data_IF_903688958547
#
_entry.id   IF_903688958547
#
_cell.length_a   1.000
_cell.length_b   1.000
_cell.length_c   1.000
_cell.angle_alpha   90.00
_cell.angle_beta   90.00
_cell.angle_gamma   90.00
#
_symmetry.space_group_name_H-M   'P 1'
#
loop_
_entity.id
_entity.type
_entity.pdbx_description
1 polymer ?
#
# COMPACT_ATOMS: atom_id res chain seq x y z
N UNK A 1 -7.32 7.27 16.90
CA UNK A 1 -6.93 6.73 18.42
C UNK A 1 -4.85 6.87 19.03
N UNK A 2 -5.05 8.06 19.67
CA UNK A 2 -3.29 7.75 20.65
C UNK A 2 -3.03 6.46 21.27
N UNK A 3 -3.73 5.32 21.65
CA UNK A 3 -3.66 4.22 22.12
C UNK A 3 -3.52 3.21 21.61
N UNK A 4 -3.83 3.19 20.03
CA UNK A 4 -3.51 2.26 19.05
C UNK A 4 -3.09 2.40 18.16
N UNK A 5 -2.06 3.39 18.13
CA UNK A 5 -0.91 4.05 16.88
C UNK A 5 0.37 3.37 17.00
N UNK A 6 1.06 2.46 16.40
CA UNK A 6 2.61 1.61 16.78
C UNK A 6 3.50 2.77 16.70
N UNK A 7 4.36 2.78 18.46
CA UNK A 7 5.22 3.58 18.57
C UNK A 7 6.40 3.49 17.52
N UNK A 8 6.50 2.47 16.52
CA UNK A 8 7.80 2.13 15.62
C UNK A 8 6.75 1.21 14.37
N UNK A 9 6.93 0.93 13.41
CA UNK A 9 6.90 0.43 12.08
C UNK A 9 7.69 -0.09 11.53
N UNK A 10 7.80 -1.51 11.61
CA UNK A 10 9.45 -2.07 10.96
C UNK A 10 8.40 -2.42 9.46
N UNK A 11 8.98 -2.08 8.16
CA UNK A 11 8.79 -3.21 6.68
C UNK A 11 9.87 -3.74 6.63
N UNK A 12 9.84 -4.85 6.29
CA UNK A 12 10.86 -5.40 5.80
C UNK A 12 10.38 -6.43 4.81
N UNK A 13 10.83 -6.23 3.52
CA UNK A 13 10.31 -6.72 2.25
C UNK A 13 10.51 -8.28 2.17
N UNK A 14 11.74 -8.89 2.98
CA UNK A 14 12.34 -10.04 2.79
C UNK A 14 11.20 -10.99 3.66
N UNK A 15 10.21 -10.67 4.35
CA UNK A 15 9.31 -11.28 5.52
C UNK A 15 7.94 -11.54 4.42
N UNK A 16 7.85 -10.81 3.28
CA UNK A 16 6.70 -10.35 1.88
C UNK A 16 7.25 -11.50 1.29
N UNK A 17 8.19 -12.36 0.88
CA UNK A 17 8.58 -13.36 -0.60
C UNK A 17 8.10 -14.58 -0.31
N UNK A 18 7.47 -15.09 0.92
CA UNK A 18 6.64 -16.06 1.17
C UNK A 18 5.08 -16.18 1.48
N UNK A 19 4.69 -14.84 0.78
CA UNK A 19 3.18 -14.77 0.84
C UNK A 19 3.45 -15.72 -0.39
N UNK A 20 1.98 -16.42 -0.85
CA UNK A 20 1.00 -16.80 -2.12
C UNK A 20 0.64 -15.76 -2.79
N UNK A 21 0.72 -16.09 -4.42
CA UNK A 21 0.44 -14.97 -5.53
C UNK A 21 -0.55 -14.58 -5.48
N UNK A 22 -2.14 -14.97 -4.90
CA UNK A 22 -3.24 -14.71 -5.31
C UNK A 22 -3.35 -13.71 -3.91
N UNK A 23 -2.02 -13.84 -2.77
CA UNK A 23 -2.57 -13.20 -1.55
C UNK A 23 -1.72 -11.75 -1.56
N UNK A 24 -0.79 -11.94 -2.03
CA UNK A 24 -0.45 -10.57 -2.69
C UNK A 24 -1.28 -9.80 -3.58
N UNK A 25 -1.86 -10.13 -4.48
CA UNK A 25 -2.71 -9.45 -5.27
C UNK A 25 -3.32 -8.79 -4.50
N UNK A 26 -4.54 -10.10 -3.20
CA UNK A 26 -5.45 -8.76 -2.79
C UNK A 26 -4.67 -7.81 -1.98
N UNK A 27 -3.86 -7.88 -0.91
CA UNK A 27 -3.06 -6.97 -0.19
C UNK A 27 -2.74 -5.95 -1.29
N UNK A 28 -2.52 -6.02 -2.20
CA UNK A 28 -1.81 -4.85 -3.23
C UNK A 28 -2.92 -4.39 -3.74
N UNK A 29 -3.94 -4.76 -3.84
CA UNK A 29 -5.82 -4.12 -4.20
C UNK A 29 -5.94 -3.71 -3.33
N UNK A 30 -5.97 -3.87 -1.60
CA UNK A 30 -6.24 -3.22 -0.72
C UNK A 30 -5.73 -1.53 -0.86
N UNK A 31 -4.23 -2.03 -0.73
CA UNK A 31 -3.12 -0.57 -0.88
C UNK A 31 -3.41 0.38 -1.94
N UNK A 32 -3.89 -0.15 -2.94
CA UNK A 32 -4.69 0.58 -3.91
C UNK A 32 -5.77 1.49 -3.17
N UNK A 33 -6.58 0.38 -2.90
CA UNK A 33 -8.27 1.57 -2.65
C UNK A 33 -7.59 2.58 -1.22
N UNK A 34 -7.22 1.81 -0.72
CA UNK A 34 -6.63 2.79 0.71
C UNK A 34 -6.01 4.27 0.03
N UNK A 35 -4.94 3.99 -1.25
CA UNK A 35 -4.50 5.54 -2.04
C UNK A 35 -5.45 6.12 -2.56
N UNK A 36 -6.16 5.37 -3.40
CA UNK A 36 -7.61 5.70 -4.35
C UNK A 36 -8.47 6.63 -3.69
N UNK A 37 -9.25 5.97 -2.47
CA UNK A 37 -9.91 6.50 -1.68
C UNK A 37 -9.56 7.74 -1.22
N UNK A 38 -8.30 7.63 -0.47
CA UNK A 38 -7.54 8.38 0.11
C UNK A 38 -7.17 9.88 -0.73
N UNK A 39 -6.90 9.71 -1.57
CA UNK A 39 -6.94 11.18 -2.61
C UNK A 39 -8.09 11.45 -2.80
N UNK A 40 -9.33 10.71 -3.12
CA UNK A 40 -10.48 11.77 -3.28
C UNK A 40 -11.04 11.97 -2.01
N UNK A 41 -10.60 11.59 -0.67
CA UNK A 41 -11.81 11.86 0.58
C UNK A 41 -11.67 13.49 0.41
N UNK A 42 -13.05 13.77 1.15
CA UNK A 42 -13.29 15.63 1.77
C UNK A 42 -12.04 15.46 2.56
N UNK A 43 -11.24 14.81 3.41
CA UNK A 43 -9.78 15.50 4.32
C UNK A 43 -8.74 15.40 3.68
N UNK A 44 -8.47 14.81 2.48
CA UNK A 44 -7.16 15.27 1.64
C UNK A 44 -6.83 16.10 1.98
N UNK A 45 -5.10 15.86 1.97
CA UNK A 45 -4.51 17.27 2.23
C UNK A 45 -3.19 17.27 0.99
N UNK A 46 -2.62 18.39 0.60
CA UNK A 46 -1.68 18.11 -0.33
C UNK A 46 -0.15 17.08 0.11
N UNK A 47 0.12 16.99 1.24
CA UNK A 47 0.49 16.09 1.92
C UNK A 47 0.37 14.66 1.41
N UNK A 48 -1.17 14.39 1.52
CA UNK A 48 -1.63 12.62 1.45
C UNK A 48 -1.61 12.41 0.65
N UNK A 49 -2.35 13.28 -0.88
CA UNK A 49 -2.27 13.47 -1.83
C UNK A 49 -1.39 12.92 -2.79
N UNK A 50 0.01 13.92 -2.69
CA UNK A 50 1.34 13.15 -2.45
C UNK A 50 2.22 12.24 -2.68
N UNK A 51 1.20 11.05 -1.10
CA UNK A 51 1.72 9.89 -0.59
C UNK A 51 0.76 9.13 -1.77
N UNK A 52 -0.49 9.11 -1.69
CA UNK A 52 -1.79 8.32 -2.94
C UNK A 52 -1.21 8.36 -3.93
N UNK A 53 -0.81 9.26 -5.01
CA UNK A 53 -0.27 9.29 -5.91
C UNK A 53 0.75 8.68 -6.62
N UNK A 54 1.34 8.45 -5.39
CA UNK A 54 2.87 7.92 -5.66
C UNK A 54 2.60 6.59 -5.41
N UNK A 55 1.84 6.23 -4.52
CA UNK A 55 1.32 4.81 -3.89
C UNK A 55 1.13 4.23 -5.32
N UNK A 56 -0.31 4.80 -5.45
CA UNK A 56 -0.66 4.21 -7.28
C UNK A 56 0.33 3.79 -8.11
N UNK A 57 1.27 4.92 -8.77
CA UNK A 57 2.14 4.85 -9.45
C UNK A 57 2.59 3.42 -9.47
N UNK A 58 3.45 3.52 -8.24
CA UNK A 58 4.22 2.59 -7.51
C UNK A 58 3.65 0.92 -7.76
N UNK A 59 2.37 1.14 -6.99
CA UNK A 59 1.46 -0.34 -7.24
C UNK A 59 1.29 -0.52 -8.94
N UNK A 60 0.76 0.12 -9.21
CA UNK A 60 0.39 0.14 -10.95
C UNK A 60 1.79 -0.36 -11.49
N UNK A 61 2.98 -0.06 -11.46
CA UNK A 61 3.90 -0.49 -12.07
C UNK A 61 4.61 -1.60 -11.51
N UNK A 62 4.60 -2.30 -10.07
CA UNK A 62 5.37 -2.76 -9.35
C UNK A 62 4.46 -4.56 -9.06
N UNK A 63 3.09 -4.07 -8.42
CA UNK A 63 2.04 -5.18 -8.37
C UNK A 63 1.87 -6.58 -9.16
N UNK A 64 1.88 -6.44 -10.50
CA UNK A 64 1.53 -7.58 -11.14
C UNK A 64 3.69 -7.91 -11.71
N UNK A 65 4.22 -7.53 -11.29
CA UNK A 65 5.62 -8.35 -11.07
C UNK A 65 5.74 -8.85 -9.92
N UNK A 66 5.52 -8.25 -8.61
CA UNK A 66 5.07 -9.05 -7.19
C UNK A 66 4.55 -10.31 -7.28
N UNK A 67 3.23 -10.45 -7.78
CA UNK A 67 2.45 -11.26 -8.06
C UNK A 67 2.93 -12.30 -8.88
N UNK A 68 3.60 -12.24 -9.97
CA UNK A 68 3.87 -13.18 -10.86
C UNK A 68 5.56 -13.93 -10.09
N UNK A 69 6.40 -12.90 -9.25
CA UNK A 69 7.69 -13.45 -8.95
C UNK A 69 7.79 -12.43 -7.83
N UNK A 70 7.32 -12.96 -6.52
CA UNK A 70 7.39 -11.94 -5.60
C UNK A 70 7.63 -12.84 -4.42
#
# INVERSE_FOLDING_TARGET
CQLTFPTLSIVDPELMVSIPPHLTAYQGFDAFFHAAEGFIANCATPISDLYALEAIRLIYKYLPVAVADG
#
